data_IF_294037359678
#
_entry.id   IF_294037359678
#
_cell.length_a   1.000
_cell.length_b   1.000
_cell.length_c   1.000
_cell.angle_alpha   90.00
_cell.angle_beta   90.00
_cell.angle_gamma   90.00
#
_symmetry.space_group_name_H-M   'P 1'
#
loop_
_entity.id
_entity.type
_entity.pdbx_description
1 polymer ?
#
# COMPACT_ATOMS: atom_id res chain seq x y z
N UNK A 1 -9.20 22.56 1.86
CA UNK A 1 -9.79 21.87 1.28
C UNK A 1 -11.67 22.08 1.34
N UNK A 2 -12.42 21.73 0.06
CA UNK A 2 -13.38 21.60 0.04
C UNK A 2 -14.08 20.37 0.23
N UNK A 3 -15.43 20.62 -0.20
CA UNK A 3 -16.25 19.39 -1.15
C UNK A 3 -15.96 18.92 -2.63
N UNK A 4 -15.52 19.79 -3.04
CA UNK A 4 -14.81 20.13 -4.57
C UNK A 4 -13.86 19.30 -4.40
N UNK A 5 -12.96 19.36 -3.45
CA UNK A 5 -11.71 18.49 -3.86
C UNK A 5 -11.58 17.43 -3.00
N UNK A 6 -12.63 16.90 -2.37
CA UNK A 6 -13.12 15.61 -1.77
C UNK A 6 -13.71 14.66 -2.92
N UNK A 7 -14.71 15.53 -3.92
CA UNK A 7 -15.12 14.94 -4.83
C UNK A 7 -13.95 14.60 -5.93
N UNK A 8 -13.46 14.99 -6.17
CA UNK A 8 -11.88 15.26 -7.06
C UNK A 8 -11.41 13.87 -6.12
N UNK A 9 -10.96 13.74 -5.19
CA UNK A 9 -9.92 12.73 -4.80
C UNK A 9 -10.62 11.61 -5.04
N UNK A 10 -12.05 11.10 -4.79
CA UNK A 10 -13.13 10.05 -4.79
C UNK A 10 -13.20 9.85 -6.39
N UNK A 11 -13.04 10.62 -7.32
CA UNK A 11 -12.77 10.42 -8.78
C UNK A 11 -11.42 9.81 -8.97
N UNK A 12 -10.25 10.79 -8.48
CA UNK A 12 -9.38 9.64 -8.71
C UNK A 12 -8.27 8.63 -8.19
N UNK A 13 -9.67 8.35 -7.20
CA UNK A 13 -9.08 6.89 -6.32
C UNK A 13 -9.83 5.59 -7.13
N UNK A 14 -10.49 6.08 -7.74
CA UNK A 14 -11.19 5.11 -8.43
C UNK A 14 -11.01 4.82 -10.11
N UNK A 15 -10.59 6.00 -10.48
CA UNK A 15 -10.29 6.24 -12.18
C UNK A 15 -9.20 7.05 -11.96
N UNK A 16 -7.99 6.85 -11.78
CA UNK A 16 -6.97 7.97 -12.17
C UNK A 16 -6.64 8.17 -13.50
N UNK A 17 -7.37 7.77 -14.87
CA UNK A 17 -7.07 7.75 -16.20
C UNK A 17 -8.29 9.23 -16.69
N UNK A 18 -9.24 9.39 -15.70
CA UNK A 18 -10.25 9.98 -16.09
C UNK A 18 -9.33 11.32 -16.60
N UNK A 19 -9.95 12.09 -17.70
CA UNK A 19 -9.75 13.05 -18.35
C UNK A 19 -10.01 14.32 -17.83
N UNK A 20 -9.13 15.76 -17.65
CA UNK A 20 -9.44 16.76 -17.52
C UNK A 20 -10.89 17.34 -17.70
N UNK A 21 -11.75 17.10 -18.77
CA UNK A 21 -12.50 17.36 -18.94
C UNK A 21 -13.77 16.62 -18.17
N UNK A 22 -13.55 15.26 -18.67
CA UNK A 22 -14.50 14.34 -17.65
C UNK A 22 -14.55 14.87 -15.77
N UNK A 23 -13.54 15.31 -15.27
CA UNK A 23 -13.44 16.00 -13.97
C UNK A 23 -14.15 17.15 -14.10
N UNK A 24 -13.88 17.91 -15.06
CA UNK A 24 -14.27 19.28 -14.60
C UNK A 24 -16.23 18.73 -14.95
N UNK A 25 -16.83 18.18 -15.46
CA UNK A 25 -17.58 18.44 -15.69
C UNK A 25 -18.57 17.46 -14.58
N UNK A 26 -17.59 16.58 -14.13
CA UNK A 26 -18.22 15.53 -12.68
C UNK A 26 -18.33 16.64 -11.23
N UNK A 27 -17.25 17.64 -11.16
CA UNK A 27 -17.56 18.70 -10.29
C UNK A 27 -18.30 19.71 -10.56
N UNK A 28 -18.96 20.00 -11.89
CA UNK A 28 -19.15 21.73 -12.58
C UNK A 28 -18.56 22.52 -12.14
N UNK A 29 -17.15 22.16 -12.68
CA UNK A 29 -16.34 23.01 -13.02
C UNK A 29 -16.00 23.57 -14.70
N UNK A 30 -15.20 24.48 -14.63
CA UNK A 30 -14.41 24.49 -16.23
C UNK A 30 -13.10 24.35 -15.98
N UNK A 31 -12.05 23.24 -16.81
CA UNK A 31 -10.97 22.84 -17.10
C UNK A 31 -10.29 23.13 -16.27
N UNK A 32 -10.10 24.52 -16.29
CA UNK A 32 -8.77 25.57 -15.91
C UNK A 32 -8.91 25.44 -14.13
N UNK A 33 -10.05 25.38 -13.62
CA UNK A 33 -10.07 25.47 -12.02
C UNK A 33 -9.57 24.44 -11.36
N UNK A 34 -10.95 23.42 -12.42
CA UNK A 34 -10.56 21.93 -12.17
C UNK A 34 -8.57 21.59 -12.10
N UNK A 35 -8.39 21.44 -12.90
CA UNK A 35 -6.74 21.39 -13.08
C UNK A 35 -5.77 22.11 -11.74
N UNK A 36 -5.91 23.21 -11.77
CA UNK A 36 -5.46 23.76 -10.74
C UNK A 36 -5.47 23.41 -9.08
N UNK A 37 -7.15 22.84 -9.09
CA UNK A 37 -7.33 21.84 -7.54
C UNK A 37 -6.43 20.91 -7.84
N UNK A 38 -6.55 20.21 -8.61
CA UNK A 38 -5.76 18.69 -8.73
C UNK A 38 -4.20 18.59 -8.19
N UNK A 39 -3.54 20.07 -8.99
CA UNK A 39 -2.34 20.44 -9.01
C UNK A 39 -2.31 20.68 -7.21
N UNK A 40 -3.20 21.31 -7.16
CA UNK A 40 -3.02 21.86 -5.43
C UNK A 40 -2.94 20.87 -4.47
N UNK A 41 -3.73 19.26 -4.69
CA UNK A 41 -3.71 18.22 -4.34
C UNK A 41 -2.31 17.70 -3.87
N UNK A 42 -2.02 17.58 -5.42
CA UNK A 42 -0.77 16.87 -5.70
C UNK A 42 0.27 18.07 -4.59
N UNK A 43 0.37 19.06 -4.77
CA UNK A 43 1.57 19.85 -4.13
C UNK A 43 1.40 19.99 -2.90
N UNK A 44 0.10 19.89 -2.09
CA UNK A 44 -0.17 19.82 -0.96
C UNK A 44 -0.11 18.06 -0.12
N UNK A 45 0.49 17.13 -1.12
CA UNK A 45 0.39 15.76 -1.09
C UNK A 45 -0.62 15.20 -0.53
N UNK A 46 -1.88 15.86 -0.92
CA UNK A 46 -3.11 14.66 -0.69
C UNK A 46 -3.50 13.67 -1.53
N UNK A 47 -2.43 13.44 -2.80
CA UNK A 47 -1.81 12.74 -4.10
C UNK A 47 -0.87 12.25 -3.89
N UNK A 48 -0.61 11.17 -3.54
CA UNK A 48 1.10 11.01 -2.97
C UNK A 48 1.90 10.43 -4.13
N UNK A 49 1.24 10.09 -5.08
CA UNK A 49 1.69 9.10 -6.77
C UNK A 49 0.46 8.67 -7.17
N UNK A 50 0.34 8.37 -8.46
CA UNK A 50 -0.45 8.19 -9.54
C UNK A 50 0.50 6.47 -10.03
N UNK A 51 -0.57 5.37 -9.89
CA UNK A 51 0.33 3.75 -10.56
C UNK A 51 -0.97 3.11 -11.46
N UNK A 52 -0.09 2.51 -12.19
CA UNK A 52 -1.08 1.50 -12.68
C UNK A 52 -1.23 0.20 -11.50
N UNK A 53 -2.54 -0.51 -11.56
CA UNK A 53 -2.91 -1.31 -10.93
C UNK A 53 -2.18 -2.72 -12.07
N UNK A 54 -1.15 -3.75 -11.38
CA UNK A 54 -1.21 -4.47 -12.37
C UNK A 54 -1.69 -5.78 -11.63
N UNK A 55 -2.73 -7.19 -12.51
CA UNK A 55 -3.18 -8.34 -12.34
C UNK A 55 -2.41 -9.17 -11.48
N UNK A 56 -1.86 -9.48 -10.21
CA UNK A 56 -0.77 -10.21 -10.15
C UNK A 56 -0.98 -11.38 -10.33
N UNK A 57 -2.06 -12.16 -10.90
CA UNK A 57 -2.25 -13.42 -11.05
C UNK A 57 -1.97 -13.44 -12.72
N UNK A 58 -2.48 -12.79 -13.89
CA UNK A 58 -1.91 -12.39 -14.98
C UNK A 58 -0.29 -12.04 -15.07
N UNK A 59 0.29 -12.29 -14.24
CA UNK A 59 1.69 -11.45 -14.08
C UNK A 59 2.11 -12.81 -13.30
N UNK A 60 1.84 -14.23 -12.90
CA UNK A 60 2.10 -15.10 -12.04
C UNK A 60 2.83 -15.12 -10.86
N UNK A 61 2.30 -13.97 -10.06
CA UNK A 61 1.98 -13.95 -8.63
C UNK A 61 1.25 -14.25 -8.07
N UNK A 62 1.12 -15.78 -7.85
CA UNK A 62 -0.33 -16.51 -7.50
C UNK A 62 -0.46 -16.73 -6.12
N UNK A 63 1.13 -16.52 -5.28
CA UNK A 63 0.59 -16.83 -3.54
C UNK A 63 1.45 -15.54 -2.55
N UNK A 64 0.23 -15.56 -1.89
CA UNK A 64 -0.03 -14.52 -0.50
C UNK A 64 0.18 -15.19 0.39
N UNK A 65 1.07 -14.56 1.16
CA UNK A 65 1.62 -14.93 2.40
C UNK A 65 1.32 -13.76 3.67
N UNK A 66 0.47 -13.76 4.44
CA UNK A 66 1.10 -13.09 5.71
C UNK A 66 1.85 -13.43 6.90
N UNK A 67 3.06 -12.58 7.33
CA UNK A 67 3.98 -12.74 7.99
C UNK A 67 4.21 -12.23 8.91
N UNK A 68 3.79 -12.72 10.11
CA UNK A 68 3.89 -12.19 11.27
C UNK A 68 5.03 -12.69 11.92
N UNK A 69 6.15 -11.64 12.31
CA UNK A 69 7.39 -11.87 12.74
C UNK A 69 7.97 -10.59 14.44
N UNK A 70 8.38 -11.76 14.80
CA UNK A 70 8.81 -11.00 16.57
C UNK A 70 10.56 -11.81 16.42
N UNK A 71 11.04 -10.30 16.98
CA UNK A 71 12.51 -9.95 16.93
C UNK A 71 13.01 -10.04 18.22
N UNK A 72 14.05 -10.75 18.12
CA UNK A 72 14.99 -11.15 19.73
C UNK A 72 15.30 -9.67 20.41
N UNK A 73 15.05 -8.34 19.81
CA UNK A 73 15.97 -7.17 20.35
C UNK A 73 15.44 -5.73 19.74
N UNK A 74 14.88 -5.04 20.63
CA UNK A 74 13.97 -3.94 20.08
C UNK A 74 15.21 -2.65 19.83
N UNK A 75 15.91 -2.54 19.68
CA UNK A 75 16.48 -1.34 20.07
C UNK A 75 16.42 -0.65 18.56
N UNK A 76 16.69 0.75 18.99
CA UNK A 76 16.78 1.66 17.78
C UNK A 76 17.34 1.09 16.23
N UNK A 77 18.45 0.29 16.76
CA UNK A 77 19.52 0.53 15.05
C UNK A 77 19.08 -0.83 14.54
N UNK A 78 18.52 -2.01 15.36
CA UNK A 78 17.86 -2.98 14.82
C UNK A 78 16.28 -2.63 14.13
N UNK A 79 15.95 -1.42 14.83
CA UNK A 79 14.56 -1.44 14.34
C UNK A 79 14.97 -0.53 12.67
N UNK A 80 15.68 0.06 12.73
CA UNK A 80 16.00 0.84 11.61
C UNK A 80 17.09 -0.24 10.13
N UNK A 81 17.69 -0.87 10.64
CA UNK A 81 18.10 -2.34 9.74
C UNK A 81 17.50 -2.87 9.72
N UNK A 82 16.73 -3.62 10.47
CA UNK A 82 15.16 -4.24 9.56
C UNK A 82 14.66 -3.47 8.59
N UNK A 83 14.20 -2.21 8.91
CA UNK A 83 13.61 -1.42 8.09
C UNK A 83 14.27 -1.83 6.74
N UNK A 84 15.52 -1.25 6.38
CA UNK A 84 16.13 -1.01 5.56
C UNK A 84 16.53 -2.78 4.59
N UNK A 85 16.37 -3.59 4.93
CA UNK A 85 16.41 -4.38 4.72
C UNK A 85 15.42 -5.20 4.07
N UNK A 86 14.05 -4.82 4.75
CA UNK A 86 12.34 -5.09 4.07
C UNK A 86 12.49 -4.06 2.85
N UNK A 87 12.98 -3.43 2.92
CA UNK A 87 12.70 -1.86 1.56
C UNK A 87 13.17 -2.76 0.59
N UNK A 88 14.59 -3.57 0.17
CA UNK A 88 15.09 -4.13 -0.44
C UNK A 88 14.96 -5.69 -0.76
N UNK A 89 13.78 -6.02 -0.15
CA UNK A 89 13.14 -7.38 -0.26
C UNK A 89 11.84 -7.14 -1.44
N UNK A 90 12.27 -7.26 -2.84
CA UNK A 90 11.02 -6.61 -3.43
C UNK A 90 9.36 -8.16 -3.44
N UNK A 91 9.52 -8.91 -2.97
CA UNK A 91 8.43 -9.85 -2.46
C UNK A 91 7.69 -9.06 -1.60
N UNK A 92 8.28 -8.69 -0.53
CA UNK A 92 7.19 -8.17 0.64
C UNK A 92 6.47 -6.34 -0.22
N UNK A 93 5.49 -6.84 -0.33
CA UNK A 93 4.69 -5.43 -0.78
C UNK A 93 3.94 -4.64 0.17
N UNK A 94 3.95 -5.11 1.44
CA UNK A 94 3.73 -4.24 2.15
C UNK A 94 4.45 -4.92 3.82
N UNK A 95 4.58 -3.83 4.90
CA UNK A 95 5.11 -4.15 5.77
C UNK A 95 4.83 -3.35 7.16
N UNK A 96 4.23 -3.72 8.12
CA UNK A 96 3.58 -2.90 9.17
C UNK A 96 4.70 -3.32 10.23
N UNK A 97 5.20 -2.54 11.30
CA UNK A 97 5.28 -2.55 12.63
C UNK A 97 4.26 -2.63 13.77
N UNK A 98 4.04 -3.48 14.04
CA UNK A 98 2.97 -3.93 15.00
C UNK A 98 2.31 -3.55 16.34
N UNK A 99 1.81 -3.05 17.58
CA UNK A 99 1.50 -3.03 18.82
C UNK A 99 1.02 -4.41 19.23
N UNK A 100 1.40 -5.26 20.00
CA UNK A 100 1.33 -6.64 20.82
C UNK A 100 2.31 -7.32 20.90
N UNK A 101 1.72 -8.70 20.63
CA UNK A 101 2.52 -9.65 20.30
C UNK A 101 3.36 -10.19 19.16
N UNK A 102 3.30 -9.65 18.64
CA UNK A 102 4.04 -9.38 16.89
C UNK A 102 4.72 -8.22 16.45
N UNK A 103 5.70 -8.02 16.59
CA UNK A 103 6.56 -6.81 16.14
C UNK A 103 6.15 -6.32 14.70
N UNK A 104 5.93 -7.04 13.51
CA UNK A 104 6.00 -6.89 12.62
C UNK A 104 4.91 -7.81 11.52
N UNK A 105 3.72 -7.24 10.62
CA UNK A 105 3.99 -7.90 9.43
C UNK A 105 4.01 -7.96 8.56
N UNK A 106 4.25 -8.72 8.02
CA UNK A 106 4.65 -8.29 6.05
C UNK A 106 3.63 -8.87 4.97
N UNK A 107 3.25 -8.35 3.75
CA UNK A 107 2.36 -9.15 3.29
C UNK A 107 3.33 -9.73 2.31
N UNK A 108 3.39 -10.87 1.39
CA UNK A 108 4.42 -11.18 0.88
C UNK A 108 3.57 -11.47 -0.37
N UNK A 109 4.15 -11.43 -1.57
CA UNK A 109 3.89 -11.62 -2.82
C UNK A 109 4.61 -12.54 -4.15
N UNK A 110 4.79 -13.84 -3.82
CA UNK A 110 5.22 -14.38 -4.91
C UNK A 110 4.60 -15.43 -5.94
N UNK A 111 5.43 -16.07 -6.51
CA UNK A 111 5.13 -16.96 -7.49
C UNK A 111 3.90 -18.36 -7.06
N UNK A 112 5.20 -18.88 -6.25
CA UNK A 112 4.62 -20.60 -5.71
C UNK A 112 5.03 -20.56 -4.52
N UNK A 113 5.00 -21.78 -3.70
CA UNK A 113 5.74 -22.15 -2.60
C UNK A 113 7.11 -22.15 -2.63
N UNK A 114 7.91 -22.64 -3.43
CA UNK A 114 8.91 -22.57 -3.68
C UNK A 114 9.70 -21.16 -3.92
N UNK A 115 9.36 -20.70 -4.44
CA UNK A 115 9.40 -19.53 -4.49
C UNK A 115 9.46 -18.47 -2.71
N UNK A 116 8.09 -18.57 -2.15
CA UNK A 116 8.13 -18.35 -0.98
C UNK A 116 9.47 -19.40 0.12
N UNK A 117 9.81 -20.35 -0.04
CA UNK A 117 10.50 -21.24 0.81
C UNK A 117 11.99 -20.04 0.51
N UNK A 118 12.14 -19.98 -0.94
CA UNK A 118 13.44 -19.02 -1.13
C UNK A 118 13.29 -17.57 -0.78
N UNK A 119 12.47 -16.97 -0.87
CA UNK A 119 12.05 -16.05 0.35
C UNK A 119 12.36 -15.64 1.95
N UNK A 120 11.82 -17.10 2.23
CA UNK A 120 12.17 -17.26 3.63
C UNK A 120 13.57 -17.12 4.35
N UNK A 121 14.32 -17.96 3.61
CA UNK A 121 15.44 -18.36 3.54
C UNK A 121 16.24 -17.21 3.88
N UNK A 122 16.35 -16.02 2.32
CA UNK A 122 17.13 -14.94 2.43
C UNK A 122 16.52 -14.05 3.45
N UNK A 123 15.50 -13.81 3.58
CA UNK A 123 14.84 -13.29 5.37
C UNK A 123 15.86 -13.84 6.36
N UNK A 124 15.83 -14.97 6.63
CA UNK A 124 16.13 -15.66 7.78
C UNK A 124 17.70 -15.75 8.44
N UNK A 125 18.16 -15.20 7.05
CA UNK A 125 19.59 -15.45 6.76
C UNK A 125 20.59 -13.41 7.13
N UNK A 126 19.04 -12.49 7.08
CA UNK A 126 19.77 -11.39 7.04
C UNK A 126 19.31 -10.96 8.26
N UNK A 127 18.07 -11.63 9.07
CA UNK A 127 17.55 -11.09 10.42
C UNK A 127 17.03 -12.27 11.25
N UNK A 128 17.56 -11.83 12.64
CA UNK A 128 17.20 -12.63 13.64
C UNK A 128 16.11 -12.69 14.38
N UNK A 129 15.24 -13.74 13.87
CA UNK A 129 14.44 -13.48 14.84
C UNK A 129 13.38 -14.25 15.59
N UNK A 130 12.83 -13.98 16.40
CA UNK A 130 12.56 -15.33 17.75
C UNK A 130 11.22 -15.82 17.30
N UNK A 131 10.23 -15.46 16.45
CA UNK A 131 9.45 -15.99 16.01
C UNK A 131 8.96 -15.71 14.44
N UNK A 132 8.62 -16.54 13.85
CA UNK A 132 8.03 -16.44 12.44
C UNK A 132 6.92 -16.61 11.94
N UNK A 133 5.98 -16.41 11.50
CA UNK A 133 4.38 -17.48 11.93
C UNK A 133 4.00 -16.92 10.19
N UNK A 134 3.80 -17.68 9.30
CA UNK A 134 3.43 -17.71 7.71
C UNK A 134 2.11 -18.09 7.52
N UNK A 135 1.19 -17.44 7.20
CA UNK A 135 -0.20 -17.67 6.81
C UNK A 135 -0.63 -17.78 5.18
N UNK A 136 -0.90 -18.41 4.73
CA UNK A 136 -1.08 -18.38 3.43
C UNK A 136 -2.29 -18.27 3.04
N UNK A 137 -3.00 -16.98 2.12
CA UNK A 137 -4.18 -16.35 1.73
C UNK A 137 -4.61 -17.29 0.51
N UNK A 138 -5.94 -18.15 0.96
CA UNK A 138 -6.66 -19.02 0.53
C UNK A 138 -7.39 -18.38 -0.78
N UNK A 139 -8.40 -16.78 0.08
CA UNK A 139 -8.58 -16.65 -0.67
C UNK A 139 -8.76 -14.58 -0.83
N UNK A 140 -8.74 -13.99 -1.80
CA UNK A 140 -8.56 -12.45 -1.93
C UNK A 140 -10.38 -12.44 -1.53
N UNK A 141 -11.35 -11.89 -0.87
CA UNK A 141 -12.37 -11.59 -0.26
C UNK A 141 -12.58 -9.94 -0.95
N UNK A 142 -11.69 -9.07 -0.73
CA UNK A 142 -11.46 -7.32 -0.72
C UNK A 142 -10.21 -7.55 -1.26
N UNK A 143 -9.84 -6.75 -2.53
CA UNK A 143 -8.66 -5.44 -2.60
C UNK A 143 -9.12 -3.97 -2.91
N UNK A 144 -8.70 -3.37 -2.13
CA UNK A 144 -8.78 -1.88 -2.52
C UNK A 144 -7.56 -0.87 -2.38
N UNK A 145 -7.42 0.35 -3.37
CA UNK A 145 -6.70 1.23 -2.86
C UNK A 145 -7.39 2.62 -2.55
N UNK A 146 -8.67 2.43 -2.24
CA UNK A 146 -9.80 3.22 -2.02
C UNK A 146 -9.54 4.26 -0.60
N UNK A 147 -9.37 4.81 0.06
CA UNK A 147 -9.60 5.62 1.13
C UNK A 147 -10.30 5.86 1.32
N UNK A 148 -11.04 5.54 2.78
CA UNK A 148 -12.65 6.26 2.91
C UNK A 148 -12.35 7.76 3.39
N UNK A 149 -13.25 8.64 2.47
CA UNK A 149 -12.87 9.95 2.78
C UNK A 149 -13.95 10.74 3.96
N UNK A 150 -14.54 10.22 4.25
CA UNK A 150 -15.75 10.39 5.40
C UNK A 150 -15.41 11.38 6.88
N UNK A 151 -14.15 10.93 7.16
CA UNK A 151 -13.82 11.89 7.93
C UNK A 151 -13.18 13.04 7.28
N UNK A 152 -13.46 13.29 6.26
CA UNK A 152 -13.18 14.71 5.75
C UNK A 152 -14.48 15.68 5.24
N UNK A 153 -15.26 14.56 4.85
CA UNK A 153 -16.36 15.19 4.32
C UNK A 153 -17.26 15.97 5.65
N UNK A 154 -17.30 15.63 7.07
CA UNK A 154 -17.85 16.44 8.03
C UNK A 154 -16.98 17.30 8.82
N UNK A 155 -15.29 18.00 7.69
CA UNK A 155 -14.71 19.32 8.17
C UNK A 155 -15.10 20.10 6.94
N UNK A 156 -15.87 19.58 6.18
CA UNK A 156 -15.81 20.47 4.74
C UNK A 156 -16.98 21.33 4.75
#
# INVERSE_FOLDING_TARGET
MDAIDIKLLKLLQNNAELTIQELSAEVHLSTTPCWKRINQLKDNGYISKTVALVDRKRVGSNVTAMVAVTVTNHNQERISLFAEIIKEIPEVIECYRMSGETDYLLKVVVKDIESYDNFYKNLIEKVQFLKVTSNFAIEEIKSTTEIPLTAMEKLA
#
